data_IF_730867160873
#
_entry.id   IF_730867160873
#
_cell.length_a   1.000
_cell.length_b   1.000
_cell.length_c   1.000
_cell.angle_alpha   90.00
_cell.angle_beta   90.00
_cell.angle_gamma   90.00
#
_symmetry.space_group_name_H-M   'P 1'
#
loop_
_entity.id
_entity.type
_entity.pdbx_description
1 polymer ?
#
# COMPACT_ATOMS: atom_id res chain seq x y z
N UNK A 1 -35.42 -5.13 13.23
CA UNK A 1 -34.61 -4.30 13.45
C UNK A 1 -32.91 -4.46 12.41
N UNK A 2 -33.05 -4.45 11.45
CA UNK A 2 -31.69 -4.53 10.44
C UNK A 2 -31.39 -3.27 10.64
N UNK A 3 -29.99 -2.80 11.27
CA UNK A 3 -29.33 -1.51 12.01
C UNK A 3 -28.71 -0.88 10.27
N UNK A 4 -29.09 0.23 10.19
CA UNK A 4 -28.67 0.91 9.22
C UNK A 4 -26.97 1.26 9.38
N UNK A 5 -25.88 0.70 9.07
CA UNK A 5 -24.63 1.38 8.79
C UNK A 5 -23.41 0.18 7.65
N UNK A 6 -24.64 0.75 6.58
CA UNK A 6 -23.68 1.20 5.20
C UNK A 6 -22.02 0.50 4.96
N UNK A 7 -22.17 0.81 3.52
CA UNK A 7 -21.19 0.01 3.23
C UNK A 7 -19.60 0.23 2.99
N UNK A 8 -19.68 0.25 4.25
CA UNK A 8 -17.85 0.21 4.40
C UNK A 8 -17.53 -1.17 3.57
N UNK A 9 -17.43 -1.05 2.59
CA UNK A 9 -16.83 -1.86 1.53
C UNK A 9 -15.54 -2.29 2.73
N UNK A 10 -15.59 -3.58 3.41
CA UNK A 10 -14.49 -4.16 4.39
C UNK A 10 -13.31 -3.81 4.29
N UNK A 11 -12.39 -2.71 4.30
CA UNK A 11 -11.35 -2.77 3.91
C UNK A 11 -10.46 -3.79 4.27
N UNK A 12 -10.28 -4.61 3.89
CA UNK A 12 -9.67 -5.74 4.25
C UNK A 12 -8.30 -5.72 3.78
N UNK A 13 -7.56 -5.31 5.27
CA UNK A 13 -5.91 -5.36 5.33
C UNK A 13 -5.41 -6.50 4.35
N UNK A 14 -4.45 -5.88 3.21
CA UNK A 14 -3.89 -7.16 2.29
C UNK A 14 -2.34 -7.17 2.60
N UNK A 15 -2.04 -8.17 2.84
CA UNK A 15 -0.58 -8.64 3.62
C UNK A 15 0.26 -8.61 2.04
N UNK A 16 0.93 -8.20 1.71
CA UNK A 16 1.94 -7.92 0.32
C UNK A 16 3.39 -7.98 1.10
N UNK A 17 3.93 -8.22 0.34
CA UNK A 17 5.34 -8.16 0.27
C UNK A 17 6.01 -6.90 -0.92
N UNK A 18 6.37 -6.02 0.20
CA UNK A 18 6.91 -4.60 -0.48
C UNK A 18 8.25 -4.40 -0.50
N UNK A 19 8.85 -4.35 -1.65
CA UNK A 19 10.48 -3.79 -1.98
C UNK A 19 10.82 -2.38 -1.81
N UNK A 20 11.21 -2.00 -0.64
CA UNK A 20 10.57 -0.59 -0.51
C UNK A 20 12.13 0.20 -0.94
N UNK A 21 12.13 1.10 -1.40
CA UNK A 21 13.35 2.34 -2.08
C UNK A 21 14.88 1.75 -1.24
N UNK A 22 14.77 1.48 0.33
CA UNK A 22 15.75 1.92 0.92
C UNK A 22 15.46 1.33 2.06
N UNK A 23 16.35 0.04 2.27
CA UNK A 23 16.26 -1.16 3.52
C UNK A 23 15.76 -2.92 2.85
N UNK A 24 15.27 -3.79 3.42
CA UNK A 24 15.00 -4.95 2.89
C UNK A 24 13.58 -5.10 2.57
N UNK A 25 13.58 -5.71 1.58
CA UNK A 25 12.08 -6.52 1.90
C UNK A 25 11.46 -6.85 2.78
N UNK A 26 9.97 -6.60 2.78
CA UNK A 26 9.34 -6.52 3.99
C UNK A 26 8.06 -6.82 4.27
N UNK A 27 6.90 -7.80 4.87
CA UNK A 27 5.73 -8.24 4.25
C UNK A 27 4.95 -7.19 5.54
N UNK A 28 4.27 -6.45 4.56
CA UNK A 28 3.11 -5.41 5.15
C UNK A 28 1.61 -5.27 5.01
N UNK A 29 0.96 -4.76 5.75
CA UNK A 29 -0.06 -4.83 5.83
C UNK A 29 -0.91 -3.26 5.19
N UNK A 30 -1.66 -3.63 4.15
CA UNK A 30 -1.89 -2.76 3.43
C UNK A 30 -3.42 -2.16 2.80
N UNK A 31 -4.05 -1.51 2.78
CA UNK A 31 -5.45 -1.28 2.52
C UNK A 31 -5.51 -1.01 1.08
N UNK A 32 -6.69 -0.81 0.18
CA UNK A 32 -6.91 -0.97 -0.76
C UNK A 32 -6.38 0.44 -1.53
N UNK A 33 -7.01 1.73 -0.60
CA UNK A 33 -6.24 2.89 -1.06
C UNK A 33 -4.33 2.86 -1.09
N UNK A 34 -3.59 2.25 -0.38
CA UNK A 34 -2.41 1.91 -1.09
C UNK A 34 -2.43 1.16 -2.01
N UNK A 35 -2.72 0.29 -1.58
CA UNK A 35 -2.57 -0.60 -3.62
C UNK A 35 -2.82 0.41 -4.55
N UNK A 36 -3.97 0.81 -4.18
CA UNK A 36 -4.41 1.90 -5.79
C UNK A 36 -3.52 2.85 -6.13
N UNK A 37 -2.32 3.29 -4.58
CA UNK A 37 -1.34 4.65 -4.79
C UNK A 37 -2.57 5.57 -4.34
N UNK A 38 -3.13 6.03 -3.86
CA UNK A 38 -3.86 6.71 -3.37
C UNK A 38 -3.51 7.83 -1.96
N UNK A 39 -2.98 6.27 -1.35
CA UNK A 39 -2.60 6.88 0.15
C UNK A 39 -0.62 6.35 0.01
N UNK A 40 -0.32 6.97 0.77
CA UNK A 40 0.95 6.74 0.83
C UNK A 40 1.21 5.50 1.79
N UNK A 41 2.26 4.11 0.93
CA UNK A 41 2.42 3.04 1.25
C UNK A 41 2.80 3.08 2.98
N UNK A 42 3.48 3.73 3.10
CA UNK A 42 4.17 3.96 4.64
C UNK A 42 3.45 4.04 5.90
N UNK A 43 2.70 5.36 5.31
CA UNK A 43 2.06 5.73 6.74
C UNK A 43 -0.10 6.09 6.14
N UNK A 44 -0.33 5.73 5.06
CA UNK A 44 -1.19 5.55 5.19
C UNK A 44 -2.56 6.64 4.99
N UNK A 45 -1.86 7.68 5.82
CA UNK A 45 -2.60 8.81 6.40
C UNK A 45 -2.38 10.12 5.00
N UNK A 46 -1.42 10.16 4.13
CA UNK A 46 -1.37 11.31 3.53
C UNK A 46 -1.49 11.05 1.96
N UNK A 47 -2.73 11.96 1.39
CA UNK A 47 -3.09 11.46 0.19
C UNK A 47 -2.36 12.65 -0.70
N UNK A 48 -1.83 14.06 -0.34
CA UNK A 48 -1.71 14.85 -1.44
C UNK A 48 -0.07 14.74 -1.14
N UNK A 49 0.75 14.99 -2.59
CA UNK A 49 1.85 15.25 -3.12
C UNK A 49 3.20 13.65 -3.29
N UNK A 50 1.71 12.68 -3.31
CA UNK A 50 2.33 11.08 -3.64
C UNK A 50 3.33 11.40 -4.37
N UNK A 51 4.32 10.64 -4.24
CA UNK A 51 5.20 10.34 -5.81
C UNK A 51 5.66 9.02 -5.60
N UNK A 52 5.50 8.24 -6.65
CA UNK A 52 6.20 7.02 -7.14
C UNK A 52 7.11 6.19 -6.32
N UNK A 53 6.62 5.40 -5.26
CA UNK A 53 7.56 4.64 -4.24
C UNK A 53 8.35 2.79 -4.57
N UNK A 54 7.99 2.76 -5.96
CA UNK A 54 8.30 1.35 -6.16
C UNK A 54 6.67 0.43 -6.46
N UNK A 55 7.24 -1.13 -5.64
CA UNK A 55 6.14 -1.58 -6.35
C UNK A 55 5.89 -2.59 -5.31
N UNK A 56 4.65 -2.70 -4.92
CA UNK A 56 4.35 -3.85 -3.72
C UNK A 56 3.97 -5.47 -4.47
N UNK A 57 3.79 -6.36 -4.01
CA UNK A 57 3.84 -7.77 -4.79
C UNK A 57 2.74 -8.85 -3.58
N UNK A 58 1.58 -8.81 -3.84
CA UNK A 58 0.73 -9.47 -4.16
C UNK A 58 0.99 -11.14 -4.32
N UNK A 59 0.55 -12.22 -3.14
CA UNK A 59 0.76 -13.34 -4.13
C UNK A 59 -0.89 -14.16 -4.25
N UNK A 60 -0.63 -14.22 -5.59
CA UNK A 60 -1.40 -15.34 -5.45
C UNK A 60 -1.67 -16.67 -4.96
N UNK A 61 -2.98 -17.88 -5.45
CA UNK A 61 -3.60 -18.75 -4.67
C UNK A 61 -2.48 -19.38 -5.67
N UNK A 62 -1.94 -19.39 -6.95
CA UNK A 62 -1.09 -20.30 -7.81
C UNK A 62 0.59 -19.88 -7.53
N UNK A 63 0.57 -19.23 -6.01
CA UNK A 63 2.21 -18.65 -5.72
C UNK A 63 2.96 -17.44 -6.46
N UNK A 64 2.09 -16.94 -7.80
CA UNK A 64 2.40 -16.03 -8.93
C UNK A 64 2.47 -14.34 -7.43
N UNK A 65 3.34 -13.85 -8.04
CA UNK A 65 3.40 -12.10 -7.60
C UNK A 65 2.79 -11.39 -9.05
N UNK A 66 2.51 -10.99 -7.97
CA UNK A 66 1.52 -9.88 -8.99
C UNK A 66 2.06 -8.41 -8.62
N UNK A 67 2.89 -7.74 -9.67
CA UNK A 67 3.52 -6.21 -8.78
C UNK A 67 2.05 -5.29 -8.85
N UNK A 68 2.09 -4.24 -7.82
CA UNK A 68 1.49 -3.21 -8.10
C UNK A 68 1.85 -1.99 -7.60
N UNK A 69 2.44 -1.10 -8.65
CA UNK A 69 2.88 0.29 -8.20
C UNK A 69 2.11 1.51 -7.13
N UNK A 70 2.89 1.53 -5.93
CA UNK A 70 2.76 2.16 -4.99
C UNK A 70 3.18 3.36 -5.01
N UNK A 71 2.67 4.74 -3.93
CA UNK A 71 3.15 5.88 -3.93
C UNK A 71 3.37 5.94 -2.73
N UNK A 72 4.19 7.37 -2.18
CA UNK A 72 4.56 7.24 -0.72
C UNK A 72 4.64 8.99 -0.82
N UNK A 73 4.48 9.38 0.34
CA UNK A 73 4.35 10.68 0.39
C UNK A 73 5.91 11.92 0.44
N UNK A 74 6.02 12.76 0.48
CA UNK A 74 7.41 13.22 0.68
C UNK A 74 8.39 13.09 1.60
N UNK A 75 7.30 13.09 2.90
CA UNK A 75 8.20 12.67 3.82
C UNK A 75 8.81 11.35 4.35
N UNK A 76 8.34 10.16 3.50
CA UNK A 76 8.70 9.16 2.89
C UNK A 76 9.30 8.79 2.03
N UNK A 77 9.46 9.39 1.12
CA UNK A 77 10.04 9.72 -0.73
C UNK A 77 11.56 9.60 -0.48
N UNK A 78 11.53 10.45 0.24
CA UNK A 78 12.93 11.58 0.62
C UNK A 78 13.94 10.76 1.41
N UNK A 79 13.85 9.51 2.09
CA UNK A 79 14.18 8.88 2.79
C UNK A 79 14.74 7.39 1.27
N UNK A 80 14.37 7.72 0.27
CA UNK A 80 14.70 7.03 -0.60
C UNK A 80 15.54 7.12 -1.97
N UNK A 81 16.04 8.34 -1.69
CA UNK A 81 17.37 9.15 -2.61
C UNK A 81 18.08 9.41 -2.62
N UNK A 82 19.49 8.48 -1.48
CA UNK A 82 20.51 9.04 -1.34
C UNK A 82 21.68 8.07 -2.00
#
# INVERSE_FOLDING_TARGET
MHSAEDVMATVHPTMVDWEPPVGPAQRIEVSGEQLYGRACVRCGCQLDGLMDSGYVYTTTTAGARLPWPVKACPHHTVQGAA
#
